data_IF_648628023596
#
_entry.id   IF_648628023596
#
_cell.length_a   1.000
_cell.length_b   1.000
_cell.length_c   1.000
_cell.angle_alpha   90.00
_cell.angle_beta   90.00
_cell.angle_gamma   90.00
#
_symmetry.space_group_name_H-M   'P 1'
#
loop_
_entity.id
_entity.type
_entity.pdbx_description
1 polymer ?
#
# COMPACT_ATOMS: atom_id res chain seq x y z
N UNK A 1 -21.21 -14.43 -10.83
CA UNK A 1 -20.93 -13.98 -12.40
C UNK A 1 -19.72 -12.77 -12.39
N UNK A 2 -18.53 -12.57 -11.23
CA UNK A 2 -17.79 -11.44 -11.07
C UNK A 2 -16.54 -12.25 -10.93
N UNK A 3 -16.62 -13.08 -10.21
CA UNK A 3 -15.69 -14.26 -10.75
C UNK A 3 -14.34 -14.23 -11.79
N UNK A 4 -15.45 -14.14 -13.38
CA UNK A 4 -14.76 -14.10 -14.93
C UNK A 4 -14.24 -13.12 -14.92
N UNK A 5 -13.99 -11.63 -14.64
CA UNK A 5 -14.03 -10.46 -14.71
C UNK A 5 -12.33 -10.43 -14.46
N UNK A 6 -12.70 -10.71 -13.21
CA UNK A 6 -11.09 -10.11 -12.25
C UNK A 6 -10.10 -12.22 -12.87
N UNK A 7 -10.16 -13.00 -13.33
CA UNK A 7 -9.59 -13.53 -13.96
C UNK A 7 -9.27 -13.58 -14.90
N UNK A 8 -9.37 -12.49 -15.75
CA UNK A 8 -9.19 -11.48 -16.96
C UNK A 8 -8.03 -10.80 -17.25
N UNK A 9 -7.92 -10.30 -15.99
CA UNK A 9 -6.70 -9.11 -15.56
C UNK A 9 -5.49 -10.20 -14.93
N UNK A 10 -4.56 -9.40 -16.08
CA UNK A 10 -2.70 -10.02 -16.20
C UNK A 10 -2.85 -9.90 -14.48
N UNK A 11 -1.42 -10.93 -13.98
CA UNK A 11 -1.35 -10.81 -13.12
C UNK A 11 -0.62 -9.41 -12.88
N UNK A 12 -0.25 -9.21 -11.50
CA UNK A 12 -0.13 -7.77 -10.48
C UNK A 12 -0.80 -6.71 -11.25
N UNK A 13 -1.60 -6.66 -11.93
CA UNK A 13 -2.29 -5.43 -12.58
C UNK A 13 -2.51 -4.48 -11.38
N UNK A 14 -3.31 -5.27 -10.56
CA UNK A 14 -4.01 -4.77 -9.49
C UNK A 14 -2.75 -3.97 -8.17
N UNK A 15 -2.08 -5.01 -7.82
CA UNK A 15 -0.55 -4.35 -7.05
C UNK A 15 0.29 -3.48 -8.19
N UNK A 16 -0.21 -3.34 -9.03
CA UNK A 16 1.01 -2.18 -9.99
C UNK A 16 -0.20 -0.57 -10.29
N UNK A 17 -1.45 -1.11 -9.74
CA UNK A 17 -1.95 0.07 -10.17
C UNK A 17 -2.12 0.68 -8.71
N UNK A 18 -2.27 -0.12 -7.37
CA UNK A 18 -2.24 0.31 -6.45
C UNK A 18 -0.76 1.27 -6.02
N UNK A 19 0.53 0.66 -6.95
CA UNK A 19 1.67 0.97 -6.41
C UNK A 19 1.49 2.48 -7.25
N UNK A 20 1.39 2.62 -8.04
CA UNK A 20 1.53 3.57 -9.27
C UNK A 20 0.52 4.71 -8.89
N UNK A 21 -0.68 4.65 -8.22
CA UNK A 21 -1.04 5.22 -7.51
C UNK A 21 -0.85 6.13 -5.96
N UNK A 22 -0.29 5.10 -5.51
CA UNK A 22 0.53 5.42 -3.92
C UNK A 22 2.12 6.56 -4.58
N UNK A 23 3.07 6.30 -5.33
CA UNK A 23 3.32 6.79 -5.81
C UNK A 23 3.37 8.44 -6.61
N UNK A 24 2.09 8.55 -7.61
CA UNK A 24 1.02 9.67 -7.48
C UNK A 24 1.09 10.07 -6.69
N UNK A 25 0.04 9.84 -5.99
CA UNK A 25 -0.52 10.66 -4.64
C UNK A 25 0.74 11.43 -3.56
N UNK A 26 1.63 10.18 -3.27
CA UNK A 26 2.94 10.81 -2.27
C UNK A 26 3.92 11.56 -2.91
N UNK A 27 4.77 11.39 -4.55
CA UNK A 27 5.55 12.32 -4.58
C UNK A 27 5.37 13.20 -5.64
N UNK A 28 4.33 13.31 -6.09
CA UNK A 28 3.79 14.33 -7.05
C UNK A 28 3.41 15.40 -6.01
N UNK A 29 3.70 16.95 -6.35
CA UNK A 29 3.41 18.02 -6.11
C UNK A 29 1.97 18.31 -6.24
N UNK A 30 0.90 18.27 -4.97
CA UNK A 30 -0.44 19.00 -5.66
C UNK A 30 -1.17 17.60 -6.58
N UNK A 31 -1.49 16.55 -6.62
CA UNK A 31 -1.98 15.52 -7.20
C UNK A 31 -3.23 15.72 -7.45
N UNK A 32 -3.87 16.77 -6.39
CA UNK A 32 -5.80 16.90 -6.20
C UNK A 32 -5.78 18.29 -6.57
N UNK A 33 -4.75 18.84 -6.83
CA UNK A 33 -5.36 20.39 -7.61
C UNK A 33 -4.88 21.46 -6.56
N UNK A 34 -5.10 22.71 -6.87
CA UNK A 34 -3.95 23.29 -5.36
C UNK A 34 -5.20 23.47 -4.49
N UNK A 35 -6.13 22.97 -4.19
CA UNK A 35 -6.80 23.04 -2.58
C UNK A 35 -6.44 21.79 -1.98
N UNK A 36 -6.06 22.40 -0.79
CA UNK A 36 -5.16 21.42 0.46
C UNK A 36 -6.51 20.39 0.38
N UNK A 37 -6.26 19.57 0.28
CA UNK A 37 -7.86 18.28 0.83
C UNK A 37 -7.69 18.27 2.43
N UNK A 38 -7.20 18.72 3.30
CA UNK A 38 -7.34 18.52 4.44
C UNK A 38 -8.70 18.03 5.00
N UNK A 39 -9.23 17.00 4.95
CA UNK A 39 -10.71 16.35 5.90
C UNK A 39 -10.97 16.67 7.33
N UNK A 40 -9.39 16.06 7.95
CA UNK A 40 -9.46 16.57 9.35
C UNK A 40 -7.98 16.38 10.07
N UNK A 41 -7.77 16.71 11.05
CA UNK A 41 -6.63 16.45 11.70
C UNK A 41 -5.63 15.20 11.56
N UNK A 42 -4.97 14.54 11.09
CA UNK A 42 -4.81 12.91 11.15
C UNK A 42 -5.08 12.10 9.65
N UNK A 43 -6.04 12.94 9.34
CA UNK A 43 -6.26 12.03 8.25
C UNK A 43 -5.00 11.13 6.61
N UNK A 44 -4.29 12.45 6.72
CA UNK A 44 -2.79 11.98 5.85
C UNK A 44 -2.37 10.62 6.49
N UNK A 45 -2.25 10.66 7.91
CA UNK A 45 -1.97 8.81 8.28
C UNK A 45 -2.82 7.96 8.56
N UNK A 46 -4.63 8.22 8.10
CA UNK A 46 -5.32 6.90 7.69
C UNK A 46 -4.86 6.60 6.16
N UNK A 47 -4.32 7.83 5.41
CA UNK A 47 -4.42 7.23 3.83
C UNK A 47 -2.69 6.65 3.35
N UNK A 48 -2.12 7.04 4.47
CA UNK A 48 -0.59 6.03 4.37
C UNK A 48 -0.95 4.54 5.23
N UNK A 49 -1.75 4.70 5.96
CA UNK A 49 -2.18 3.35 6.46
C UNK A 49 -2.95 2.57 5.24
N UNK A 50 -3.95 2.99 5.10
CA UNK A 50 -4.88 2.61 3.21
C UNK A 50 -3.82 2.11 2.38
N UNK A 51 -2.73 2.93 1.91
CA UNK A 51 -1.72 3.00 1.00
C UNK A 51 -1.11 1.49 0.90
N UNK A 52 -0.42 1.79 2.20
CA UNK A 52 0.59 0.36 2.38
C UNK A 52 0.31 -0.73 2.93
N UNK A 53 -1.10 -0.95 3.44
CA UNK A 53 -1.92 -2.30 3.72
C UNK A 53 -2.61 -2.72 2.54
N UNK A 54 -3.15 -1.91 1.64
CA UNK A 54 -3.84 -1.82 -0.21
C UNK A 54 -2.47 -1.91 -0.64
N UNK A 55 -1.36 -1.72 -0.73
CA UNK A 55 -0.05 -2.59 -1.24
C UNK A 55 0.21 -4.12 -0.82
N UNK A 56 0.14 -4.00 0.35
CA UNK A 56 0.45 -5.61 0.86
C UNK A 56 -0.73 -6.65 0.39
N UNK A 57 -1.53 -5.65 0.68
CA UNK A 57 -3.06 -6.76 0.56
C UNK A 57 -3.52 -7.15 -0.77
N UNK A 58 -3.03 -6.42 -2.07
CA UNK A 58 -3.31 -6.63 -3.28
C UNK A 58 -1.91 -7.43 -3.50
N UNK A 59 -0.99 -7.67 -3.07
CA UNK A 59 -0.05 -8.07 -3.66
C UNK A 59 -0.51 -9.70 -2.81
N UNK A 60 -0.73 -9.95 -1.54
CA UNK A 60 -1.17 -11.25 -1.26
C UNK A 60 -1.82 -11.82 -2.40
N UNK A 61 -3.25 -10.81 -2.42
CA UNK A 61 -4.47 -11.63 -3.18
C UNK A 61 -4.36 -11.73 -4.67
N UNK A 62 -3.16 -10.69 -5.50
CA UNK A 62 -2.49 -11.33 -6.94
C UNK A 62 -2.04 -12.56 -6.60
N UNK A 63 -0.83 -13.22 -5.70
CA UNK A 63 -0.30 -14.37 -5.26
C UNK A 63 -1.50 -15.69 -5.48
N UNK A 64 -2.56 -15.24 -4.16
CA UNK A 64 -3.80 -15.67 -4.11
C UNK A 64 -4.56 -16.35 -5.69
N UNK A 65 -5.00 -15.37 -6.16
CA UNK A 65 -6.01 -15.56 -7.23
C UNK A 65 -5.04 -16.27 -8.28
N UNK A 66 -3.63 -16.65 -8.95
CA UNK A 66 -2.86 -16.74 -9.27
C UNK A 66 -2.69 -18.28 -8.84
N UNK A 67 -3.65 -18.77 -8.12
CA UNK A 67 -3.13 -19.67 -7.44
C UNK A 67 -1.58 -20.24 -6.77
N UNK A 68 -1.22 -18.64 -6.39
CA UNK A 68 0.44 -19.07 -6.29
C UNK A 68 0.27 -18.54 -4.40
N UNK A 69 -0.51 -19.38 -3.49
CA UNK A 69 -0.96 -18.45 -2.23
C UNK A 69 0.51 -18.30 -1.75
N UNK A 70 0.90 -17.19 -0.46
CA UNK A 70 1.86 -17.06 0.01
C UNK A 70 1.43 -17.83 1.51
N UNK A 71 2.53 -18.15 2.06
CA UNK A 71 2.68 -18.61 3.22
C UNK A 71 2.66 -17.59 4.24
N UNK A 72 2.31 -17.58 5.63
CA UNK A 72 2.64 -16.41 6.66
C UNK A 72 3.63 -16.04 6.36
N UNK A 73 5.13 -16.57 6.74
CA UNK A 73 6.19 -15.49 6.65
C UNK A 73 6.48 -15.03 5.33
N UNK A 74 5.75 -15.88 4.20
CA UNK A 74 5.94 -14.79 2.99
C UNK A 74 5.31 -13.38 2.67
N UNK A 75 3.92 -13.75 3.10
CA UNK A 75 2.81 -12.75 3.33
C UNK A 75 3.83 -11.56 4.67
N UNK A 76 4.11 -11.69 5.69
CA UNK A 76 4.75 -11.13 6.46
C UNK A 76 6.33 -10.66 6.11
N UNK A 77 7.25 -11.09 5.11
CA UNK A 77 8.18 -10.33 3.53
C UNK A 77 7.66 -9.68 3.08
N UNK A 78 6.35 -9.99 2.64
CA UNK A 78 6.09 -8.69 1.49
C UNK A 78 5.49 -7.49 2.28
N UNK A 79 4.98 -8.13 3.56
CA UNK A 79 4.67 -6.43 4.72
C UNK A 79 5.80 -5.83 4.58
N UNK A 80 6.79 -6.23 5.25
CA UNK A 80 8.28 -5.85 5.25
C UNK A 80 8.62 -5.14 4.42
N UNK A 81 8.33 -5.66 2.97
CA UNK A 81 9.23 -4.76 1.60
C UNK A 81 8.21 -3.82 1.41
N UNK A 82 6.69 -3.42 1.43
CA UNK A 82 5.99 -2.50 1.59
C UNK A 82 5.94 -1.51 2.36
N UNK A 83 6.68 -1.69 3.68
CA UNK A 83 7.15 -1.26 4.90
C UNK A 83 8.20 -0.12 4.59
N UNK A 84 9.19 -1.17 4.18
CA UNK A 84 10.55 -0.16 3.39
C UNK A 84 10.05 0.37 2.11
N UNK A 85 9.70 0.39 1.07
CA UNK A 85 9.03 1.21 0.69
C UNK A 85 8.62 2.04 0.76
N UNK A 86 7.95 2.32 1.73
CA UNK A 86 6.78 3.67 2.45
C UNK A 86 7.97 4.24 3.31
N UNK A 87 8.60 3.75 4.10
CA UNK A 87 10.46 4.37 4.75
C UNK A 87 11.34 5.09 3.46
N UNK A 88 10.94 4.43 2.16
CA UNK A 88 11.82 5.24 0.98
C UNK A 88 11.21 6.01 0.43
N UNK A 89 9.58 6.08 0.30
CA UNK A 89 8.90 7.32 -0.39
C UNK A 89 8.82 8.21 0.69
N UNK A 90 8.59 8.08 2.12
CA UNK A 90 8.47 9.09 3.27
C UNK A 90 10.40 9.96 2.68
N UNK A 91 11.09 9.35 2.84
CA UNK A 91 12.58 9.92 2.21
C UNK A 91 12.70 10.91 0.75
N UNK A 92 11.99 9.85 -0.09
CA UNK A 92 12.10 11.06 -1.33
C UNK A 92 10.79 12.10 -1.20
N UNK A 93 10.24 12.06 0.05
CA UNK A 93 9.13 13.69 -0.31
C UNK A 93 10.27 14.52 0.80
N UNK A 94 11.05 14.10 1.62
CA UNK A 94 11.91 14.62 2.00
C UNK A 94 13.14 15.45 1.25
N UNK A 95 13.46 14.55 0.22
CA UNK A 95 14.92 14.58 -0.64
C UNK A 95 14.84 15.30 -1.59
N UNK A 96 13.07 15.51 -2.19
CA UNK A 96 13.07 16.23 -3.51
C UNK A 96 12.46 17.72 -3.28
N UNK A 97 12.36 18.06 -1.81
CA UNK A 97 11.98 19.46 -1.44
C UNK A 97 10.90 19.83 -1.86
N UNK A 98 9.77 19.42 -2.39
CA UNK A 98 8.57 20.25 -3.30
C UNK A 98 7.56 20.38 -2.32
N UNK A 99 7.70 20.94 -1.50
CA UNK A 99 6.84 21.69 -0.13
C UNK A 99 5.90 20.38 0.23
N UNK A 100 6.15 19.35 0.55
CA UNK A 100 5.39 18.24 1.38
C UNK A 100 6.21 17.84 2.79
N UNK A 101 5.46 17.93 3.91
CA UNK A 101 6.33 17.43 4.90
C UNK A 101 6.92 15.45 4.96
N UNK A 102 8.32 15.54 4.09
CA UNK A 102 8.62 14.19 4.01
C UNK A 102 9.49 14.29 5.97
N UNK A 103 9.69 12.90 6.09
CA UNK A 103 10.23 12.25 7.40
C UNK A 103 9.77 12.29 8.52
N UNK A 104 8.40 12.19 8.39
CA UNK A 104 7.39 12.23 9.71
C UNK A 104 7.56 10.44 10.05
N UNK A 105 7.51 10.60 11.27
CA UNK A 105 7.89 8.98 11.89
C UNK A 105 6.38 8.83 12.15
N UNK A 106 5.16 9.87 12.12
CA UNK A 106 4.31 8.89 12.39
C UNK A 106 3.54 8.40 10.63
N UNK A 107 3.27 9.02 9.92
CA UNK A 107 3.66 8.60 8.53
C UNK A 107 4.75 7.46 8.05
N UNK A 108 5.65 7.38 8.62
CA UNK A 108 6.24 6.28 8.51
C UNK A 108 5.80 4.86 9.46
N UNK A 109 5.55 5.26 10.50
CA UNK A 109 4.72 4.23 11.67
C UNK A 109 3.73 4.01 10.72
N UNK A 110 2.73 4.83 10.06
CA UNK A 110 1.14 4.40 9.41
C UNK A 110 1.11 3.50 8.42
N UNK A 111 2.41 3.42 7.30
CA UNK A 111 2.91 2.49 6.65
C UNK A 111 3.14 1.41 6.80
N UNK A 112 3.94 1.62 8.36
CA UNK A 112 3.95 0.21 8.55
C UNK A 112 3.15 -0.84 9.35
N UNK A 113 2.27 -0.25 9.95
CA UNK A 113 0.85 -0.80 10.64
C UNK A 113 0.16 -1.11 9.35
N UNK A 114 -0.10 -0.59 8.66
CA UNK A 114 -1.19 -0.84 7.49
C UNK A 114 -0.67 -1.90 6.57
N UNK A 115 0.69 -2.22 6.20
CA UNK A 115 1.17 -3.08 5.91
C UNK A 115 1.29 -4.43 6.26
N UNK A 116 1.70 -4.10 7.61
CA UNK A 116 1.47 -5.81 8.88
C UNK A 116 -0.44 -5.87 8.70
N UNK A 117 -1.13 -5.03 9.18
CA UNK A 117 -2.63 -5.30 9.28
C UNK A 117 -3.10 -6.23 8.25
N UNK A 118 -2.76 -5.64 6.93
CA UNK A 118 -2.46 -6.35 5.64
C UNK A 118 -3.05 -7.92 6.25
N UNK A 119 -1.54 -8.28 6.50
CA UNK A 119 -1.64 -9.83 6.61
C UNK A 119 -2.14 -10.41 7.50
N UNK A 120 -2.99 -9.94 8.13
CA UNK A 120 -3.91 -10.28 9.02
C UNK A 120 -5.35 -10.14 8.72
N UNK A 121 -5.72 -9.48 7.57
CA UNK A 121 -7.10 -9.45 6.89
C UNK A 121 -6.58 -10.65 6.05
N UNK A 122 -5.58 -10.49 5.41
CA UNK A 122 -5.31 -11.61 4.31
C UNK A 122 -5.05 -13.04 4.62
N UNK A 123 -5.02 -13.17 5.74
CA UNK A 123 -4.94 -14.56 7.20
C UNK A 123 -5.95 -15.07 7.10
N UNK A 124 -7.17 -13.47 7.83
CA UNK A 124 -8.57 -14.00 8.14
C UNK A 124 -9.17 -14.20 6.89
N UNK A 125 -9.29 -13.94 5.62
CA UNK A 125 -9.49 -14.19 4.01
C UNK A 125 -8.92 -15.15 3.80
N UNK A 126 -8.13 -16.02 4.13
CA UNK A 126 -7.60 -17.46 4.03
C UNK A 126 -7.05 -17.26 2.65
N UNK A 127 -6.61 -15.81 2.18
CA UNK A 127 -5.19 -15.64 0.97
C UNK A 127 -4.07 -16.23 1.07
N UNK A 128 -3.66 -16.41 2.40
CA UNK A 128 -2.59 -17.16 3.02
C UNK A 128 -2.60 -18.62 3.37
N UNK A 129 -1.70 -19.08 2.95
CA UNK A 129 -1.40 -20.69 3.62
C UNK A 129 -1.23 -20.58 4.43
N UNK A 130 -1.85 -21.87 5.11
CA UNK A 130 -1.92 -22.47 7.27
C UNK A 130 -0.82 -22.53 7.47
#
# INVERSE_FOLDING_TARGET
MGRKIIDTIPAYQPTAAVLVAILYLTLLPQPLGEEDISLFDGADKMVHFIMFGGLTGTFVFDRFRISRPLSLRGALTAAFVSAMLGALVEYLQYAMQMGRAGNDIYDALANTLGAFTAVLVCRWLRWTTD
#
